data_IF_863970942364
#
_entry.id   IF_863970942364
#
_cell.length_a   1.000
_cell.length_b   1.000
_cell.length_c   1.000
_cell.angle_alpha   90.00
_cell.angle_beta   90.00
_cell.angle_gamma   90.00
#
_symmetry.space_group_name_H-M   'P 1'
#
loop_
_entity.id
_entity.type
_entity.pdbx_description
1 polymer ?
#
# COMPACT_ATOMS: atom_id res chain seq x y z
N UNK A 1 -3.91 20.43 -21.43
CA UNK A 1 -3.90 19.29 -21.07
C UNK A 1 -3.42 19.44 -19.52
N UNK A 2 -4.06 18.69 -18.71
CA UNK A 2 -4.23 18.72 -16.67
C UNK A 2 -2.92 18.14 -16.60
N UNK A 3 -2.77 19.41 -15.27
CA UNK A 3 -1.67 19.67 -14.40
C UNK A 3 -1.47 18.81 -13.44
N UNK A 4 -2.25 17.07 -13.46
CA UNK A 4 -2.18 15.43 -12.04
C UNK A 4 -0.94 14.70 -12.96
N UNK A 5 -0.85 14.77 -13.59
CA UNK A 5 0.30 13.52 -14.31
C UNK A 5 1.64 13.85 -13.88
N UNK A 6 1.99 13.83 -12.38
CA UNK A 6 3.67 13.81 -12.27
C UNK A 6 4.50 12.45 -12.81
N UNK A 7 3.70 11.67 -13.38
CA UNK A 7 4.54 10.71 -14.85
C UNK A 7 4.11 10.55 -15.85
N UNK A 8 4.45 11.64 -16.92
CA UNK A 8 4.39 11.35 -18.36
C UNK A 8 6.16 11.77 -18.58
N UNK A 9 5.89 9.75 -18.09
CA UNK A 9 7.39 9.16 -18.49
C UNK A 9 7.23 7.83 -19.33
N UNK A 10 8.17 7.72 -19.98
CA UNK A 10 7.83 6.80 -21.30
C UNK A 10 7.95 5.00 -20.37
N UNK A 11 6.35 4.47 -19.93
CA UNK A 11 6.20 3.42 -19.03
C UNK A 11 7.03 2.31 -19.72
N UNK A 12 8.02 1.46 -19.01
CA UNK A 12 8.28 0.68 -19.60
C UNK A 12 7.79 -0.58 -19.82
N UNK A 13 8.05 -1.93 -20.93
CA UNK A 13 6.88 -2.86 -20.95
C UNK A 13 6.57 -3.28 -19.57
N UNK A 14 7.33 -3.64 -18.73
CA UNK A 14 6.97 -4.34 -17.24
C UNK A 14 6.00 -3.32 -16.91
N UNK A 15 6.27 -2.02 -16.83
CA UNK A 15 5.64 -1.18 -15.73
C UNK A 15 3.93 -1.55 -16.90
N UNK A 16 3.61 -1.33 -17.92
CA UNK A 16 2.58 -1.28 -18.86
C UNK A 16 2.16 -2.79 -18.42
N UNK A 17 2.94 -3.85 -18.27
CA UNK A 17 2.55 -5.38 -17.62
C UNK A 17 1.74 -5.12 -16.73
N UNK A 18 2.16 -4.47 -15.74
CA UNK A 18 1.68 -4.57 -14.23
C UNK A 18 0.38 -3.59 -14.12
N UNK A 19 0.59 -2.49 -15.05
CA UNK A 19 -0.65 -1.87 -15.12
C UNK A 19 -2.24 -2.83 -15.74
N UNK A 20 -1.69 -3.48 -16.74
CA UNK A 20 -2.88 -4.11 -17.72
C UNK A 20 -3.27 -5.26 -16.37
N UNK A 21 -2.14 -5.82 -15.90
CA UNK A 21 -2.67 -7.23 -14.87
C UNK A 21 -3.36 -6.40 -13.25
N UNK A 22 -3.28 -5.28 -12.86
CA UNK A 22 -4.01 -4.50 -11.68
C UNK A 22 -5.19 -4.30 -12.49
N UNK A 23 -5.25 -4.05 -13.78
CA UNK A 23 -7.24 -3.89 -14.41
C UNK A 23 -7.55 -4.97 -14.00
N UNK A 24 -7.31 -6.22 -14.69
CA UNK A 24 -7.81 -7.65 -14.73
C UNK A 24 -8.11 -8.13 -13.50
N UNK A 25 -7.76 -7.55 -12.43
CA UNK A 25 -7.71 -8.60 -11.04
C UNK A 25 -6.52 -9.30 -10.64
N UNK A 26 -5.53 -9.70 -11.42
CA UNK A 26 -4.64 -11.05 -11.39
C UNK A 26 -3.16 -10.12 -10.72
N UNK A 27 -3.49 -9.62 -9.37
CA UNK A 27 -2.36 -9.20 -8.89
C UNK A 27 -2.49 -10.56 -7.69
N UNK A 28 -1.55 -11.90 -8.35
CA UNK A 28 -0.94 -12.68 -7.58
C UNK A 28 0.42 -12.20 -7.82
N UNK A 29 0.87 -12.31 -5.99
CA UNK A 29 2.16 -12.44 -5.55
C UNK A 29 3.21 -13.00 -6.25
N UNK A 30 4.45 -12.40 -6.16
CA UNK A 30 5.32 -13.08 -6.98
C UNK A 30 5.82 -14.32 -6.90
N UNK A 31 6.20 -15.60 -7.48
CA UNK A 31 6.36 -16.86 -7.35
C UNK A 31 7.85 -16.83 -6.61
N UNK A 32 8.26 -16.27 -5.07
CA UNK A 32 9.21 -16.28 -4.55
C UNK A 32 9.05 -17.46 -3.99
N UNK A 33 10.45 -18.42 -3.63
CA UNK A 33 10.17 -19.30 -2.71
C UNK A 33 9.82 -19.04 -0.78
N UNK A 34 9.40 -20.26 -0.68
CA UNK A 34 8.14 -19.48 1.07
C UNK A 34 9.16 -19.16 2.11
N UNK A 35 10.65 -19.49 1.85
CA UNK A 35 12.03 -19.12 3.00
C UNK A 35 12.52 -17.90 2.25
N UNK A 36 12.33 -17.28 1.04
CA UNK A 36 12.72 -16.25 0.35
C UNK A 36 12.84 -14.63 1.35
N UNK A 37 13.52 -14.16 1.62
CA UNK A 37 13.31 -12.72 2.52
C UNK A 37 14.18 -12.07 1.33
N UNK A 38 14.02 -10.33 1.31
CA UNK A 38 14.63 -9.19 0.84
C UNK A 38 15.54 -9.04 2.17
N UNK A 39 16.72 -8.45 2.05
CA UNK A 39 17.38 -8.01 2.85
C UNK A 39 16.82 -6.57 2.66
N UNK A 40 16.61 -5.71 3.53
CA UNK A 40 16.27 -4.04 3.19
C UNK A 40 17.10 -3.70 4.18
N UNK A 41 16.70 -2.24 3.60
CA UNK A 41 16.96 -1.45 4.98
C UNK A 41 16.66 0.30 4.28
N UNK A 42 16.78 1.41 5.51
CA UNK A 42 16.45 2.76 5.14
C UNK A 42 17.67 3.61 5.88
N UNK A 43 17.91 4.52 5.31
CA UNK A 43 18.55 6.04 6.02
C UNK A 43 17.64 6.73 7.09
N UNK A 44 16.62 6.61 6.99
CA UNK A 44 15.43 7.79 8.23
C UNK A 44 15.94 7.97 9.29
N UNK A 45 16.15 8.65 10.28
CA UNK A 45 17.10 9.01 11.44
C UNK A 45 17.81 8.47 11.50
N UNK A 46 18.34 6.99 12.25
CA UNK A 46 19.73 6.47 12.23
C UNK A 46 19.80 5.57 11.33
N UNK A 47 18.80 4.99 10.47
CA UNK A 47 18.69 4.38 9.76
C UNK A 47 18.31 2.45 10.57
N UNK A 48 18.24 1.46 9.59
CA UNK A 48 17.92 0.45 10.18
C UNK A 48 17.66 -0.94 9.26
N UNK A 49 18.30 -1.97 9.02
CA UNK A 49 18.40 -2.73 8.45
C UNK A 49 17.36 -3.87 8.62
N UNK A 50 16.95 -4.85 7.78
CA UNK A 50 15.96 -5.91 8.17
C UNK A 50 15.67 -6.72 7.20
N UNK A 51 14.78 -7.83 7.14
CA UNK A 51 14.83 -9.12 6.38
C UNK A 51 13.08 -8.54 6.56
N UNK A 52 12.75 -8.28 5.01
CA UNK A 52 11.26 -8.71 4.40
C UNK A 52 10.93 -9.94 3.85
N UNK A 53 9.48 -10.50 4.55
CA UNK A 53 9.14 -11.71 4.08
C UNK A 53 8.14 -11.79 3.55
N UNK A 54 8.05 -11.64 2.05
CA UNK A 54 6.76 -11.64 1.18
C UNK A 54 5.78 -13.05 1.63
N UNK A 55 5.86 -13.99 1.79
CA UNK A 55 5.46 -14.78 2.26
C UNK A 55 4.40 -14.06 3.42
N UNK A 56 5.14 -13.05 4.71
CA UNK A 56 3.98 -12.61 5.69
C UNK A 56 3.33 -11.60 5.52
N UNK A 57 3.38 -11.09 3.65
CA UNK A 57 2.95 -9.58 3.18
C UNK A 57 1.49 -9.70 2.77
N UNK A 58 0.20 -10.53 3.42
CA UNK A 58 -0.81 -10.52 3.03
C UNK A 58 -1.57 -9.14 3.29
N UNK A 59 -1.07 -8.50 4.09
CA UNK A 59 -2.22 -7.17 4.27
C UNK A 59 -1.31 -5.65 3.96
N UNK A 60 -1.61 -4.54 3.50
CA UNK A 60 -0.71 -3.45 4.21
C UNK A 60 -0.06 -3.13 5.27
N UNK A 61 -1.13 -3.30 6.11
CA UNK A 61 -0.43 -3.31 7.48
C UNK A 61 0.12 -4.64 7.94
N UNK A 62 0.58 -5.87 7.10
CA UNK A 62 1.52 -6.76 8.09
C UNK A 62 2.47 -6.33 8.34
N UNK A 63 3.01 -7.19 9.34
CA UNK A 63 4.21 -6.93 10.02
C UNK A 63 5.34 -8.11 9.68
N UNK A 64 5.42 -7.66 7.99
CA UNK A 64 6.50 -9.01 7.20
C UNK A 64 8.06 -8.05 7.12
N UNK A 65 8.58 -7.31 8.02
CA UNK A 65 9.80 -6.52 8.22
C UNK A 65 10.33 -7.49 9.70
N UNK A 66 11.01 -7.96 9.85
CA UNK A 66 11.88 -8.71 10.81
C UNK A 66 13.41 -7.66 10.79
N UNK A 67 12.97 -6.80 11.91
CA UNK A 67 14.47 -6.01 12.45
C UNK A 67 15.67 -6.93 12.51
N UNK A 68 16.87 -6.89 12.54
CA UNK A 68 18.19 -7.19 12.32
C UNK A 68 18.89 -6.71 13.47
N UNK A 69 18.28 -6.11 14.19
CA UNK A 69 18.50 -5.46 15.27
C UNK A 69 17.83 -5.86 16.84
N UNK A 70 16.43 -5.48 16.90
CA UNK A 70 15.80 -6.42 18.38
C UNK A 70 15.75 -7.54 17.87
N UNK A 71 15.24 -7.86 16.19
CA UNK A 71 14.14 -9.07 16.23
C UNK A 71 13.46 -9.01 16.01
N UNK A 72 12.65 -7.80 16.37
CA UNK A 72 11.21 -7.54 15.92
C UNK A 72 10.37 -6.93 14.83
N UNK A 73 9.13 -7.50 14.76
CA UNK A 73 8.40 -7.58 13.50
C UNK A 73 7.90 -6.68 12.99
N UNK A 74 7.83 -5.66 12.18
CA UNK A 74 7.18 -4.30 11.74
C UNK A 74 6.53 -4.69 9.77
N UNK A 75 5.46 -3.73 10.26
CA UNK A 75 4.85 -2.90 8.90
C UNK A 75 6.20 -2.74 8.15
N UNK A 76 5.66 -2.36 6.63
CA UNK A 76 6.44 -1.40 5.87
C UNK A 76 6.75 -0.29 6.57
N UNK A 77 5.25 0.38 6.60
CA UNK A 77 4.98 1.71 7.06
C UNK A 77 5.56 2.33 8.23
N UNK A 78 5.66 1.62 9.30
CA UNK A 78 6.06 1.21 11.12
C UNK A 78 7.94 1.08 10.74
N UNK A 79 8.55 0.46 10.21
CA UNK A 79 9.42 -0.40 9.87
C UNK A 79 10.30 1.21 9.68
N UNK A 80 10.07 2.40 8.73
CA UNK A 80 10.78 3.69 8.42
C UNK A 80 10.66 4.48 9.76
N UNK A 81 10.12 4.71 10.86
CA UNK A 81 9.77 4.63 12.08
C UNK A 81 11.14 4.44 12.91
N UNK A 82 11.65 3.14 12.41
CA UNK A 82 12.59 2.25 13.68
C UNK A 82 13.36 2.53 12.97
N UNK A 83 14.47 2.73 14.07
CA UNK A 83 15.52 3.34 14.21
C UNK A 83 16.81 2.58 14.82
N UNK A 84 17.96 2.21 14.79
CA UNK A 84 18.92 1.99 15.96
C UNK A 84 20.14 2.62 15.78
N UNK A 85 20.95 3.29 16.78
CA UNK A 85 21.74 4.03 16.63
C UNK A 85 23.24 2.58 16.74
N UNK A 86 23.45 2.39 16.14
CA UNK A 86 24.49 1.02 15.78
C UNK A 86 25.70 1.85 16.01
N UNK A 87 26.14 2.84 15.48
CA UNK A 87 27.68 3.61 15.40
C UNK A 87 27.51 4.62 15.88
N UNK A 88 28.89 5.25 16.43
CA UNK A 88 28.33 6.66 16.77
C UNK A 88 28.85 7.99 15.86
N UNK A 89 29.46 7.20 14.79
CA UNK A 89 29.29 8.32 13.74
C UNK A 89 28.45 8.17 12.59
N UNK A 90 27.12 7.34 12.87
CA UNK A 90 26.11 7.34 12.49
C UNK A 90 25.36 8.97 12.22
N UNK A 91 25.22 9.62 10.82
CA UNK A 91 24.80 10.78 10.31
C UNK A 91 23.27 10.47 10.63
N UNK A 92 22.77 11.08 11.46
CA UNK A 92 21.15 11.97 11.68
C UNK A 92 20.81 12.40 10.21
N UNK A 93 19.55 11.42 9.23
CA UNK A 93 19.14 11.75 8.16
C UNK A 93 17.85 12.56 8.76
N UNK A 94 17.76 13.80 9.09
CA UNK A 94 16.29 14.45 9.17
C UNK A 94 14.91 14.10 7.88
N UNK A 95 13.93 13.64 8.22
CA UNK A 95 13.35 12.73 7.18
C UNK A 95 11.97 13.26 7.34
N UNK A 96 12.02 13.37 5.67
CA UNK A 96 10.84 14.48 5.08
C UNK A 96 9.19 14.24 5.60
N UNK A 97 8.59 14.71 6.70
CA UNK A 97 7.26 14.27 7.16
C UNK A 97 6.37 14.35 6.08
N UNK A 98 6.31 15.11 5.30
CA UNK A 98 5.28 14.71 4.29
C UNK A 98 5.15 13.54 3.03
N UNK A 99 6.34 12.77 3.29
CA UNK A 99 6.75 12.01 2.31
C UNK A 99 6.80 10.17 3.49
N UNK A 100 6.63 10.10 4.24
CA UNK A 100 6.93 8.84 5.08
C UNK A 100 5.53 8.00 4.84
N UNK A 101 4.28 8.58 4.63
CA UNK A 101 3.46 7.68 3.74
C UNK A 101 4.34 7.07 2.33
N UNK A 102 5.19 7.43 2.26
CA UNK A 102 5.33 6.28 0.96
C UNK A 102 6.88 6.06 1.42
N UNK A 103 6.92 4.45 2.48
CA UNK A 103 7.73 4.20 2.44
C UNK A 103 8.60 3.40 1.56
N UNK A 104 7.80 2.96 0.62
CA UNK A 104 8.24 2.43 -1.36
C UNK A 104 9.84 3.28 -1.32
N UNK A 105 9.73 4.86 -0.90
CA UNK A 105 10.83 5.69 -1.79
C UNK A 105 11.92 5.56 -0.49
N UNK A 106 11.50 5.31 0.48
CA UNK A 106 12.98 4.96 1.50
C UNK A 106 13.69 4.06 2.12
N UNK A 107 12.78 2.70 1.11
CA UNK A 107 13.19 1.40 1.63
C UNK A 107 13.63 1.20 0.23
N UNK A 108 15.05 0.27 0.59
CA UNK A 108 15.77 0.08 -0.74
C UNK A 108 16.43 -1.60 -0.45
N UNK A 109 16.60 -2.47 -0.93
CA UNK A 109 17.91 -3.63 -0.83
C UNK A 109 18.90 -3.41 -0.74
N UNK A 110 19.17 -4.53 0.16
CA UNK A 110 20.44 -4.14 0.79
C UNK A 110 21.57 -4.61 -0.40
N UNK A 111 22.58 -4.55 -0.71
CA UNK A 111 23.18 -5.02 -1.56
C UNK A 111 23.24 -4.53 -3.28
N UNK A 112 24.16 -5.91 -3.82
CA UNK A 112 23.63 -5.66 -5.20
C UNK A 112 23.22 -7.07 -5.97
N UNK A 113 21.66 -7.20 -5.51
CA UNK A 113 21.02 -8.27 -5.74
C UNK A 113 20.40 -8.30 -7.69
N UNK A 114 20.29 -10.05 -7.76
CA UNK A 114 19.94 -10.22 -9.52
C UNK A 114 18.82 -9.18 -9.66
N UNK A 115 18.63 -8.50 -11.11
CA UNK A 115 18.02 -8.00 -11.82
C UNK A 115 16.26 -8.62 -11.62
N UNK A 116 16.40 -10.19 -11.59
CA UNK A 116 14.96 -10.58 -10.94
C UNK A 116 14.22 -10.14 -9.80
N UNK A 117 15.46 -10.45 -8.88
CA UNK A 117 15.52 -9.83 -7.54
C UNK A 117 14.90 -8.33 -7.59
N UNK A 118 15.38 -7.85 -7.81
CA UNK A 118 14.84 -6.02 -7.73
C UNK A 118 13.71 -5.85 -8.56
N UNK A 119 13.16 -6.28 -9.56
CA UNK A 119 11.88 -6.84 -10.27
C UNK A 119 10.79 -6.57 -9.19
N UNK A 120 11.10 -8.14 -9.02
CA UNK A 120 10.17 -9.04 -7.74
C UNK A 120 10.04 -7.88 -6.08
N UNK A 121 11.17 -7.20 -5.72
CA UNK A 121 10.77 -6.35 -5.07
C UNK A 121 10.08 -5.25 -5.41
N UNK A 122 10.50 -3.99 -6.53
CA UNK A 122 9.48 -3.34 -7.51
C UNK A 122 7.58 -3.93 -7.32
N UNK A 123 7.53 -5.32 -7.46
CA UNK A 123 6.47 -5.86 -7.35
C UNK A 123 5.51 -5.94 -6.31
N UNK A 124 6.43 -6.47 -5.24
CA UNK A 124 5.79 -6.20 -3.81
C UNK A 124 5.66 -4.73 -3.36
N UNK A 125 6.42 -3.84 -3.59
CA UNK A 125 6.55 -2.27 -3.22
C UNK A 125 4.33 -1.80 -4.19
N UNK A 126 4.82 -2.38 -5.27
CA UNK A 126 3.17 -2.29 -6.01
C UNK A 126 1.93 -2.94 -5.39
N UNK A 127 2.19 -4.14 -4.55
CA UNK A 127 1.09 -5.01 -4.56
C UNK A 127 -0.38 -4.23 -4.20
N UNK A 128 -0.15 -3.24 -2.97
CA UNK A 128 -1.02 -2.83 -2.12
C UNK A 128 -1.36 -1.36 -2.88
N UNK A 129 -0.41 -0.82 -3.38
CA UNK A 129 -0.40 0.16 -4.27
C UNK A 129 -1.79 1.09 -4.50
N UNK A 130 -2.51 0.40 -5.43
CA UNK A 130 -3.82 0.33 -5.53
C UNK A 130 -4.56 -0.17 -4.48
N UNK A 131 -5.29 0.71 -3.61
CA UNK A 131 -6.58 0.27 -2.91
C UNK A 131 -7.14 -0.22 -3.52
N UNK A 132 -7.61 -1.47 -3.25
CA UNK A 132 -8.78 -2.03 -3.77
C UNK A 132 -9.84 -1.61 -4.32
N UNK A 133 -9.89 -1.06 -5.58
CA UNK A 133 -10.46 0.13 -6.10
C UNK A 133 -11.40 -1.04 -6.88
N UNK A 134 -12.06 -2.22 -6.72
CA UNK A 134 -13.08 -2.30 -6.74
C UNK A 134 -13.88 -1.10 -6.97
N UNK A 135 -14.15 -0.01 -7.67
CA UNK A 135 -15.35 0.58 -7.84
C UNK A 135 -15.50 -0.71 -8.99
N UNK A 136 -16.60 -1.70 -8.65
CA UNK A 136 -17.71 -1.37 -8.95
C UNK A 136 -18.24 -0.57 -10.07
N UNK A 137 -17.44 -1.25 -11.25
CA UNK A 137 -18.25 -1.64 -12.31
C UNK A 137 -19.48 -2.71 -11.86
N UNK A 138 -20.22 -1.88 -10.71
CA UNK A 138 -21.35 -2.16 -10.75
C UNK A 138 -22.64 -1.51 -11.04
N UNK A 139 -22.97 -1.81 -12.50
CA UNK A 139 -24.18 -1.47 -12.91
C UNK A 139 -24.69 0.02 -13.45
N UNK A 140 -24.48 0.67 -14.39
CA UNK A 140 -24.59 2.04 -15.38
C UNK A 140 -25.97 1.43 -16.02
N UNK A 141 -26.71 0.10 -15.60
CA UNK A 141 -27.73 -0.74 -16.33
C UNK A 141 -29.00 -0.38 -15.32
N UNK A 142 -29.36 0.93 -15.27
CA UNK A 142 -29.75 1.98 -14.48
C UNK A 142 -31.12 1.91 -15.61
N UNK A 143 -32.04 0.74 -15.65
CA UNK A 143 -33.26 1.59 -16.68
C UNK A 143 -34.04 2.95 -16.06
N UNK A 144 -34.18 3.56 -16.82
CA UNK A 144 -34.68 5.01 -16.39
C UNK A 144 -36.39 4.20 -16.09
N UNK A 145 -37.17 4.61 -15.35
CA UNK A 145 -38.43 5.04 -14.48
C UNK A 145 -38.93 6.24 -14.16
N UNK A 146 -39.91 6.66 -15.14
CA UNK A 146 -40.24 8.38 -14.38
C UNK A 146 -40.71 8.38 -12.80
N UNK A 147 -40.58 9.67 -12.47
CA UNK A 147 -40.76 10.26 -11.34
C UNK A 147 -42.61 10.35 -11.37
N UNK A 148 -43.35 9.95 -10.46
CA UNK A 148 -44.69 10.56 -10.30
C UNK A 148 -44.95 10.79 -8.84
N UNK A 149 -45.54 11.87 -8.53
CA UNK A 149 -45.92 12.93 -7.78
C UNK A 149 -46.07 12.66 -6.25
N UNK A 150 -45.65 13.26 -5.51
CA UNK A 150 -46.39 13.62 -4.00
C UNK A 150 -48.23 12.90 -3.20
N UNK A 151 -47.77 12.54 -2.10
CA UNK A 151 -48.78 11.95 -1.17
C UNK A 151 -48.39 12.59 0.40
N UNK A 152 -49.04 13.51 1.25
CA UNK A 152 -48.41 14.03 2.28
C UNK A 152 -49.29 13.06 2.95
N UNK A 153 -48.78 12.53 4.26
CA UNK A 153 -49.36 12.42 5.28
C UNK A 153 -49.98 13.09 6.52
N UNK A 154 -51.32 12.91 6.62
CA UNK A 154 -51.97 13.39 7.52
C UNK A 154 -52.15 12.96 9.54
N UNK A 155 -52.01 14.00 9.98
CA UNK A 155 -51.67 13.55 11.55
C UNK A 155 -52.09 12.69 12.47
N UNK A 156 -51.88 11.75 13.20
CA UNK A 156 -52.36 11.24 13.87
C UNK A 156 -52.79 11.67 15.11
N UNK A 157 -54.41 11.33 16.05
CA UNK A 157 -54.88 11.38 16.82
C UNK A 157 -54.38 10.91 18.26
N UNK A 158 -54.21 12.13 19.10
CA UNK A 158 -53.57 11.88 20.61
C UNK A 158 -54.83 11.35 21.29
N UNK A 159 -54.27 9.91 21.90
CA UNK A 159 -55.03 9.15 22.91
C UNK A 159 -54.23 9.15 24.32
N UNK A 160 -55.47 9.64 25.56
CA UNK A 160 -55.38 9.94 26.70
C UNK A 160 -55.23 9.28 27.15
N UNK A 161 -54.04 8.94 28.25
CA UNK A 161 -53.63 7.86 29.09
C UNK A 161 -54.53 7.83 30.72
N UNK A 162 -54.72 6.59 30.82
CA UNK A 162 -55.88 6.26 32.28
C UNK A 162 -55.16 6.49 33.40
N UNK A 163 -55.74 6.83 34.60
CA UNK A 163 -55.52 7.62 35.62
C UNK A 163 -54.03 7.23 36.45
#
# INVERSE_FOLDING_TARGET
MPVSSRRCGMITRREAERLCKSFLGDNAPPRLPDDFAFAVHHECAWGCRGSFLPSRYNSSRAKCIKCSVCGLFFSPNKFIFHSHRLSANDKYVQPDAANFNSWRRHMKLSGSPPEEITHAWEDVKAMFNGGTRKRLLASSLVSRTPKQSKIEPQPQPIVPAPR
#
